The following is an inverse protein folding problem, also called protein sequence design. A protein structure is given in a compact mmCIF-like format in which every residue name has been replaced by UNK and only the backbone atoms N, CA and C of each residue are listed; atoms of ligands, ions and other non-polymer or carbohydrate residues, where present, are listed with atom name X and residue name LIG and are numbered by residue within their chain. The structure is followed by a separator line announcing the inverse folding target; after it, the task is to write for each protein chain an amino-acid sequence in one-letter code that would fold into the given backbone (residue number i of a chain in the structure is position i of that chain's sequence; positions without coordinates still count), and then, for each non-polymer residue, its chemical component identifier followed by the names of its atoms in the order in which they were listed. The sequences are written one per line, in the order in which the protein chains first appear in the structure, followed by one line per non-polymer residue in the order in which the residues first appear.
data_IF_305373328835
#
_entry.id   IF_305373328835
#
_cell.length_a   1.000
_cell.length_b   1.000
_cell.length_c   1.000
_cell.angle_alpha   90.00
_cell.angle_beta   90.00
_cell.angle_gamma   90.00
#
_symmetry.space_group_name_H-M   'P 1'
#
loop_
_entity.id
_entity.type
_entity.pdbx_description
1 polymer ?
#
# COMPACT_ATOMS: atom_id res chain seq x y z
N UNK A 1 9.93 2.50 -7.86
CA UNK A 1 11.46 3.50 -8.34
C UNK A 1 10.97 5.25 -7.80
N UNK A 2 10.30 5.83 -8.81
CA UNK A 2 9.45 7.39 -8.64
C UNK A 2 9.89 7.28 -6.99
N UNK A 3 9.05 6.65 -6.18
CA UNK A 3 8.66 7.15 -4.74
C UNK A 3 10.20 7.04 -3.65
N UNK A 4 10.61 5.60 -4.44
CA UNK A 4 12.27 5.15 -3.25
C UNK A 4 13.30 6.01 -4.12
N UNK A 5 13.03 6.97 -5.62
CA UNK A 5 14.10 8.04 -5.72
C UNK A 5 13.72 9.56 -5.20
N UNK A 6 12.58 9.48 -4.76
CA UNK A 6 12.17 11.04 -4.12
C UNK A 6 12.61 11.01 -2.74
N UNK A 7 12.46 9.47 -2.18
CA UNK A 7 12.83 8.70 -0.51
C UNK A 7 14.57 9.74 -0.48
N UNK A 8 14.81 8.74 -1.51
CA UNK A 8 16.62 9.00 -1.41
C UNK A 8 17.23 10.54 -1.86
N UNK A 9 16.22 11.10 -2.40
CA UNK A 9 16.45 13.06 -2.56
C UNK A 9 16.16 13.35 -0.92
N UNK A 10 15.32 12.83 -0.79
CA UNK A 10 14.64 13.48 0.88
C UNK A 10 15.76 13.24 1.74
N UNK A 11 16.51 11.92 1.91
CA UNK A 11 17.83 11.35 2.69
C UNK A 11 19.07 12.26 2.57
N UNK A 12 19.29 12.45 1.21
CA UNK A 12 20.59 13.31 0.21
C UNK A 12 20.51 14.93 1.04
N UNK A 13 19.34 15.30 0.94
CA UNK A 13 18.54 16.45 1.52
C UNK A 13 18.92 16.60 3.38
N UNK A 14 18.89 16.01 4.02
CA UNK A 14 18.74 15.60 5.11
C UNK A 14 20.43 15.29 5.62
N UNK A 15 20.71 14.91 4.85
CA UNK A 15 22.61 14.70 4.93
C UNK A 15 23.30 16.19 5.11
N UNK A 16 22.95 16.83 4.15
CA UNK A 16 23.29 18.34 3.71
C UNK A 16 23.31 19.18 4.14
N UNK A 17 21.88 19.18 4.99
CA UNK A 17 21.74 20.05 6.26
C UNK A 17 22.21 19.49 7.38
N UNK A 18 22.66 18.60 7.75
CA UNK A 18 23.76 17.74 8.88
C UNK A 18 22.45 17.17 10.00
N UNK A 19 21.32 16.99 9.04
CA UNK A 19 20.35 16.70 10.01
C UNK A 19 20.46 14.76 10.38
N UNK A 20 21.52 14.35 9.05
CA UNK A 20 21.44 13.13 9.03
C UNK A 20 22.80 12.84 8.84
N UNK A 21 23.70 11.65 9.30
CA UNK A 21 25.04 11.17 9.34
C UNK A 21 24.69 9.61 8.69
N UNK A 22 25.51 9.82 7.41
CA UNK A 22 25.15 8.51 6.48
C UNK A 22 26.77 8.77 5.52
N UNK A 23 27.41 7.47 5.37
CA UNK A 23 28.16 7.70 4.69
C UNK A 23 28.20 7.46 3.17
N UNK A 24 29.17 7.79 2.18
CA UNK A 24 28.73 7.31 0.47
C UNK A 24 28.39 6.03 0.28
N UNK A 25 29.01 5.11 1.21
CA UNK A 25 29.10 3.59 0.71
C UNK A 25 27.53 3.03 1.59
N UNK A 26 27.12 3.89 2.58
CA UNK A 26 25.62 3.03 2.92
C UNK A 26 24.91 3.57 2.06
N UNK A 27 24.98 4.68 1.40
CA UNK A 27 23.86 5.39 0.62
C UNK A 27 23.55 4.48 -0.10
N UNK A 28 24.54 3.82 -1.52
CA UNK A 28 24.96 3.33 -2.12
C UNK A 28 24.07 1.42 -1.90
N UNK A 29 24.44 1.19 -0.81
CA UNK A 29 24.18 -0.35 -0.48
C UNK A 29 22.50 -0.05 -0.38
N UNK A 30 22.49 0.99 0.24
CA UNK A 30 20.90 1.21 0.71
C UNK A 30 19.85 1.22 -1.04
N UNK A 31 21.01 2.30 -1.85
CA UNK A 31 20.52 2.51 -3.15
C UNK A 31 20.20 1.22 -3.89
N UNK A 32 21.14 0.31 -3.78
CA UNK A 32 20.70 -1.10 -4.58
C UNK A 32 20.05 -1.65 -4.57
N UNK A 33 19.31 -1.88 -2.88
CA UNK A 33 17.96 -2.44 -2.31
C UNK A 33 17.02 -1.82 -2.84
N UNK A 34 16.75 -0.48 -2.50
CA UNK A 34 15.52 0.43 -3.39
C UNK A 34 15.55 0.41 -5.10
N UNK A 35 16.61 0.28 -5.35
CA UNK A 35 16.48 -0.29 -7.05
C UNK A 35 15.86 -1.17 -7.49
N UNK A 36 16.68 -2.55 -6.51
CA UNK A 36 16.09 -3.89 -6.70
C UNK A 36 14.72 -4.41 -6.01
N UNK A 37 14.40 -3.27 -5.90
CA UNK A 37 12.99 -3.51 -5.12
C UNK A 37 13.03 -4.23 -4.19
N UNK A 38 13.92 -4.56 -2.98
CA UNK A 38 14.38 -5.56 -2.24
C UNK A 38 14.21 -4.90 -0.54
N UNK A 39 13.36 -5.76 0.43
CA UNK A 39 13.93 -5.49 1.56
C UNK A 39 15.24 -5.13 2.33
N UNK A 40 15.74 -3.96 2.45
CA UNK A 40 17.16 -3.49 2.78
C UNK A 40 17.55 -4.19 4.81
N UNK A 41 18.72 -5.31 4.58
CA UNK A 41 18.46 -5.55 5.84
C UNK A 41 19.38 -4.72 6.88
N UNK A 42 18.50 -4.80 8.11
CA UNK A 42 19.35 -3.41 9.02
C UNK A 42 20.68 -3.87 9.28
N UNK A 43 21.50 -3.16 8.04
CA UNK A 43 22.71 -3.22 8.39
C UNK A 43 23.55 -1.95 8.74
N UNK A 44 22.77 -0.46 9.14
CA UNK A 44 22.80 0.31 9.72
C UNK A 44 21.99 1.13 10.57
N UNK A 45 22.36 2.20 11.36
CA UNK A 45 21.43 1.89 12.19
C UNK A 45 19.99 2.97 11.52
N UNK A 46 20.69 4.28 10.84
CA UNK A 46 19.31 4.74 9.99
C UNK A 46 18.61 4.02 9.26
N UNK A 47 18.61 2.38 8.87
CA UNK A 47 18.06 1.27 8.42
C UNK A 47 17.34 0.75 9.19
N UNK A 48 17.71 0.59 10.53
CA UNK A 48 17.35 -0.39 11.30
C UNK A 48 15.94 -0.53 11.47
N UNK A 49 15.12 0.51 11.30
CA UNK A 49 14.00 0.22 11.55
C UNK A 49 12.57 -0.31 10.79
N UNK A 50 13.31 0.03 9.11
CA UNK A 50 12.20 0.18 8.28
C UNK A 50 13.09 -0.80 7.18
N UNK A 51 12.90 -1.73 6.27
CA UNK A 51 12.82 -2.53 5.59
C UNK A 51 13.08 -1.71 4.22
N UNK A 52 12.26 -1.01 4.10
CA UNK A 52 12.37 0.18 2.93
C UNK A 52 12.45 1.97 3.35
N UNK A 53 13.91 1.66 3.28
CA UNK A 53 14.03 3.46 4.24
C UNK A 53 13.90 4.44 3.45
N UNK A 54 13.66 4.61 1.84
CA UNK A 54 12.91 5.51 1.01
C UNK A 54 11.93 5.75 1.02
N UNK A 55 11.04 4.54 0.81
CA UNK A 55 9.68 4.46 0.77
C UNK A 55 8.93 3.44 1.30
N UNK A 56 8.50 3.86 2.55
CA UNK A 56 7.77 2.95 3.69
C UNK A 56 6.67 2.30 2.65
N UNK A 57 5.63 3.13 1.99
CA UNK A 57 4.67 2.26 1.87
C UNK A 57 5.06 0.49 0.33
N UNK A 58 6.23 0.67 0.40
CA UNK A 58 7.27 -0.15 -0.75
C UNK A 58 7.32 -1.62 -0.05
N UNK A 59 6.78 -1.73 1.07
CA UNK A 59 6.43 -3.02 1.35
C UNK A 59 5.56 -3.69 1.35
N UNK A 60 3.96 -3.16 0.89
CA UNK A 60 2.99 -3.86 0.40
C UNK A 60 3.01 -4.49 -0.91
N UNK A 61 3.64 -3.66 -2.09
CA UNK A 61 3.60 -3.97 -3.32
C UNK A 61 4.74 -4.93 -3.41
N UNK A 62 6.06 -5.09 -2.72
CA UNK A 62 7.18 -6.21 -2.48
C UNK A 62 5.97 -7.33 -2.10
N UNK A 63 5.57 -7.89 -1.33
CA UNK A 63 4.78 -8.50 -0.83
C UNK A 63 3.29 -8.77 -2.37
N UNK A 64 2.74 -8.01 -2.80
CA UNK A 64 2.14 -8.25 -3.85
C UNK A 64 2.79 -8.62 -5.45
N UNK A 65 4.31 -8.54 -5.30
CA UNK A 65 4.87 -9.34 -6.57
C UNK A 65 5.17 -10.65 -5.98
N UNK A 66 5.34 -10.59 -4.40
CA UNK A 66 5.61 -12.04 -4.19
C UNK A 66 4.64 -12.79 -4.22
N UNK A 67 3.50 -12.45 -4.17
CA UNK A 67 2.33 -13.38 -3.50
C UNK A 67 2.38 -13.66 -5.64
N UNK A 68 2.35 -12.46 -6.27
CA UNK A 68 2.01 -12.84 -7.68
C UNK A 68 3.16 -13.55 -8.77
N UNK A 69 4.12 -13.97 -8.26
CA UNK A 69 5.27 -15.07 -8.48
C UNK A 69 4.93 -16.08 -7.69
N UNK A 70 4.58 -16.42 -6.49
CA UNK A 70 3.66 -17.74 -5.90
C UNK A 70 2.38 -18.17 -7.27
N UNK A 71 1.75 -17.18 -6.81
CA UNK A 71 0.47 -17.45 -8.06
C UNK A 71 1.41 -18.01 -9.40
N UNK A 72 1.82 -17.67 -10.05
CA UNK A 72 2.09 -17.64 -11.30
C UNK A 72 3.45 -19.01 -11.23
N UNK A 73 4.16 -19.20 -10.20
CA UNK A 73 4.93 -20.33 -10.03
C UNK A 73 3.99 -21.84 -9.27
N UNK A 74 3.52 -21.47 -8.65
CA UNK A 74 2.38 -23.16 -8.21
C UNK A 74 0.92 -22.92 -8.80
N UNK A 75 0.73 -23.98 -9.40
CA UNK A 75 -0.15 -24.42 -9.88
C UNK A 75 -1.30 -24.34 -8.88
N UNK A 76 -1.43 -25.06 -7.79
CA UNK A 76 -2.11 -25.26 -6.54
C UNK A 76 -2.77 -24.34 -5.88
N UNK A 77 -2.01 -22.97 -5.86
CA UNK A 77 -2.99 -21.46 -5.53
C UNK A 77 -3.65 -21.04 -6.29
N UNK A 78 -4.04 -21.36 -7.91
CA UNK A 78 -5.30 -21.02 -8.53
C UNK A 78 -5.94 -21.99 -8.37
N UNK A 79 -6.41 -23.00 -7.49
CA UNK A 79 -7.30 -24.13 -7.30
C UNK A 79 -8.16 -23.60 -5.93
N UNK A 80 -9.52 -23.57 -6.42
CA UNK A 80 -10.23 -23.14 -5.11
C UNK A 80 -9.89 -23.74 -4.09
N UNK A 81 -9.77 -25.14 -4.15
CA UNK A 81 -9.87 -26.19 -2.78
C UNK A 81 -8.68 -25.85 -2.36
N UNK A 82 -7.28 -25.68 -2.42
CA UNK A 82 -6.16 -25.23 -1.73
C UNK A 82 -6.87 -24.18 -1.35
N UNK A 83 -7.10 -23.02 -1.57
CA UNK A 83 -7.46 -21.30 -1.70
C UNK A 83 -8.38 -21.43 0.01
N UNK A 84 -9.37 -22.58 0.07
CA UNK A 84 -10.25 -22.48 1.18
C UNK A 84 -9.66 -23.66 2.43
N UNK A 85 -8.37 -23.93 2.19
CA UNK A 85 -7.45 -24.57 2.82
C UNK A 85 -6.60 -23.58 3.63
N UNK A 86 -5.44 -22.46 2.85
CA UNK A 86 -4.90 -21.42 2.94
C UNK A 86 -5.37 -20.43 3.38
N UNK A 87 -6.43 -19.80 3.21
CA UNK A 87 -7.74 -18.60 3.93
C UNK A 87 -7.40 -18.82 5.21
N UNK A 88 -8.27 -19.84 5.75
CA UNK A 88 -8.15 -20.05 7.29
C UNK A 88 -6.92 -19.78 7.93
N UNK A 89 -5.67 -20.43 7.12
CA UNK A 89 -4.38 -20.74 8.06
C UNK A 89 -3.75 -18.59 7.80
N UNK A 90 -3.83 -18.43 6.76
CA UNK A 90 -3.33 -17.61 6.73
C UNK A 90 -4.32 -15.80 7.58
N UNK A 91 -5.60 -15.98 7.81
CA UNK A 91 -6.41 -15.62 8.53
C UNK A 91 -6.15 -15.76 9.93
N UNK A 92 -5.31 -16.93 10.36
CA UNK A 92 -5.16 -17.53 11.75
C UNK A 92 -3.79 -16.85 12.36
N UNK A 93 -2.55 -16.70 10.96
CA UNK A 93 -1.12 -15.79 10.85
C UNK A 93 -1.55 -14.53 11.17
N UNK A 94 -2.38 -13.93 10.30
CA UNK A 94 -3.18 -12.38 10.41
C UNK A 94 -3.84 -12.26 11.61
N UNK A 95 -4.38 -12.99 12.21
CA UNK A 95 -4.56 -12.47 13.74
C UNK A 95 -3.84 -12.64 14.55
N UNK A 96 -3.05 -13.91 14.67
CA UNK A 96 -2.08 -13.47 15.58
C UNK A 96 -0.92 -13.06 15.87
N UNK A 97 -0.30 -12.45 14.18
CA UNK A 97 0.11 -11.11 13.94
C UNK A 97 -0.29 -9.85 14.82
N UNK A 98 -1.49 -9.57 14.55
CA UNK A 98 -2.31 -8.32 15.15
C UNK A 98 -2.05 -8.28 16.18
N UNK A 99 -2.69 -9.36 17.12
CA UNK A 99 -2.48 -9.44 18.84
C UNK A 99 -1.81 -9.77 19.23
N UNK A 100 -0.23 -10.22 18.63
CA UNK A 100 0.96 -9.75 19.06
C UNK A 100 1.46 -8.39 19.03
N UNK A 101 1.15 -7.40 17.75
CA UNK A 101 1.87 -6.32 17.74
C UNK A 101 0.35 -5.11 18.42
N UNK A 102 -0.30 -5.69 18.62
CA UNK A 102 -0.89 -4.31 19.19
C UNK A 102 -2.06 -3.82 18.53
N UNK A 103 -1.66 -3.97 17.00
CA UNK A 103 -1.27 -2.85 16.12
C UNK A 103 -2.18 -4.00 14.66
N UNK A 104 -3.00 -3.04 13.91
CA UNK A 104 -3.28 -3.72 12.67
C UNK A 104 -2.27 -2.64 11.68
N UNK A 105 -1.77 -2.18 11.77
CA UNK A 105 -0.70 -1.22 10.91
C UNK A 105 0.71 -2.02 11.48
N UNK A 106 1.38 -3.13 10.15
CA UNK A 106 1.90 -3.60 10.69
C UNK A 106 2.54 -3.90 8.63
N UNK A 107 4.07 -4.27 8.56
CA UNK A 107 4.60 -4.52 7.16
C UNK A 107 5.92 -3.67 6.87
N UNK A 108 5.73 -2.33 7.66
CA UNK A 108 6.63 -1.07 7.27
C UNK A 108 7.80 -1.15 8.30
N UNK A 109 7.76 -1.93 9.19
CA UNK A 109 9.18 -2.14 10.36
C UNK A 109 9.18 -3.82 9.93
N UNK A 110 10.71 -3.94 10.44
CA UNK A 110 10.80 -5.27 10.45
C UNK A 110 10.65 -6.55 11.87
N UNK A 111 9.79 -5.68 12.92
CA UNK A 111 9.19 -6.10 14.01
C UNK A 111 7.87 -6.76 13.46
N UNK A 112 7.20 -6.12 12.14
CA UNK A 112 6.23 -6.35 12.33
C UNK A 112 5.89 -6.63 10.71
N UNK A 113 6.83 -6.98 9.84
CA UNK A 113 6.94 -7.37 8.57
C UNK A 113 6.42 -8.54 8.40
N UNK A 114 6.32 -9.86 9.26
CA UNK A 114 5.87 -11.08 9.06
C UNK A 114 4.58 -10.76 9.07
N UNK A 115 4.10 -9.94 10.05
CA UNK A 115 2.56 -9.45 9.68
C UNK A 115 1.98 -9.16 8.65
N UNK A 116 2.77 -7.86 8.21
CA UNK A 116 2.57 -7.78 6.95
C UNK A 116 2.08 -8.93 5.83
N UNK A 117 3.39 -9.58 6.20
CA UNK A 117 3.44 -10.68 5.08
C UNK A 117 1.65 -11.64 4.97
N UNK A 118 1.38 -11.99 6.25
CA UNK A 118 0.43 -12.76 6.50
C UNK A 118 -0.64 -12.03 6.18
N UNK A 119 -0.72 -10.39 6.15
CA UNK A 119 -2.10 -9.43 6.10
C UNK A 119 -2.38 -9.47 4.22
N UNK A 120 -1.30 -9.63 3.22
CA UNK A 120 -1.18 -9.50 1.80
C UNK A 120 -1.52 -10.84 1.53
N UNK A 121 -1.03 -12.32 2.20
CA UNK A 121 -1.22 -13.48 2.09
C UNK A 121 -2.61 -13.45 2.33
N UNK A 122 -3.61 -12.77 3.07
CA UNK A 122 -4.77 -13.21 3.12
C UNK A 122 -5.49 -12.76 2.19
N UNK A 123 -5.39 -11.35 2.01
CA UNK A 123 -6.24 -9.90 1.03
C UNK A 123 -5.86 -10.68 -0.12
N UNK A 124 -4.68 -10.95 -0.75
CA UNK A 124 -4.86 -11.25 -1.64
C UNK A 124 -5.09 -12.26 -2.58
N UNK A 125 -5.00 -14.04 -1.54
CA UNK A 125 -5.68 -14.74 -2.00
C UNK A 125 -7.05 -15.20 -1.61
N UNK A 126 -7.78 -14.05 -0.84
CA UNK A 126 -9.48 -14.34 -0.91
C UNK A 126 -9.49 -13.46 -2.50
N UNK A 127 -8.82 -12.90 -3.10
CA UNK A 127 -9.47 -11.54 -3.91
C UNK A 127 -9.14 -12.94 -5.28
N UNK A 128 -7.90 -13.90 -5.31
CA UNK A 128 -8.32 -14.81 -6.15
C UNK A 128 -9.33 -15.68 -6.02
N UNK A 129 -9.52 -15.72 -5.00
CA UNK A 129 -10.83 -16.97 -4.97
C UNK A 129 -12.12 -16.39 -5.21
N UNK A 130 -12.42 -15.31 -4.69
CA UNK A 130 -13.31 -14.28 -5.47
C UNK A 130 -13.30 -14.11 -7.17
N UNK A 131 -12.21 -14.24 -7.43
CA UNK A 131 -12.28 -13.89 -8.79
C UNK A 131 -12.44 -15.27 -9.60
N UNK A 132 -12.38 -16.41 -8.82
CA UNK A 132 -12.80 -17.95 -9.58
C UNK A 132 -14.01 -18.14 -9.47
N UNK A 133 -14.60 -17.60 -8.29
CA UNK A 133 -16.07 -17.66 -7.95
C UNK A 133 -16.90 -16.36 -9.46
N UNK A 134 -16.08 -15.44 -9.58
CA UNK A 134 -17.02 -14.56 -10.66
C UNK A 134 -16.51 -15.13 -11.65
N UNK A 135 -15.42 -15.67 -12.28
CA UNK A 135 -15.36 -16.38 -13.53
C UNK A 135 -16.26 -17.64 -13.60
N UNK A 136 -16.79 -18.18 -12.28
CA UNK A 136 -17.70 -19.33 -12.45
C UNK A 136 -18.91 -18.85 -12.77
N UNK A 137 -19.28 -17.63 -12.72
CA UNK A 137 -20.72 -17.22 -13.18
C UNK A 137 -21.43 -16.94 -11.63
N UNK A 138 -20.63 -16.98 -10.76
CA UNK A 138 -21.80 -16.07 -9.56
C UNK A 138 -21.53 -14.83 -9.46
N UNK A 139 -22.92 -14.47 -9.31
CA UNK A 139 -22.85 -12.58 -9.97
C UNK A 139 -24.18 -12.50 -8.35
N UNK A 140 -23.14 -11.70 -7.85
CA UNK A 140 -24.03 -10.65 -6.96
C UNK A 140 -23.62 -9.61 -7.07
N UNK A 141 -24.69 -8.85 -6.62
CA UNK A 141 -25.09 -7.17 -7.06
C UNK A 141 -25.18 -5.92 -5.83
N UNK A 142 -24.20 -4.94 -6.03
CA UNK A 142 -24.05 -4.46 -4.99
C UNK A 142 -24.13 -3.07 -5.80
N UNK A 143 -24.90 -1.92 -5.27
CA UNK A 143 -25.41 -1.01 -6.34
C UNK A 143 -23.67 0.41 -6.00
N UNK A 144 -22.89 0.59 -6.87
CA UNK A 144 -22.23 1.26 -7.41
C UNK A 144 -21.76 2.08 -5.49
N UNK A 145 -23.05 3.09 -5.43
CA UNK A 145 -22.83 4.08 -4.10
C UNK A 145 -23.03 3.38 -3.13
N UNK A 146 -23.48 2.56 -2.98
CA UNK A 146 -23.81 1.46 -1.86
C UNK A 146 -22.15 0.96 -1.59
N UNK A 147 -20.98 0.28 -2.16
CA UNK A 147 -19.92 0.09 -2.24
C UNK A 147 -19.39 0.98 -1.47
N UNK A 148 -19.17 2.11 -2.34
CA UNK A 148 -18.48 3.70 -1.85
C UNK A 148 -18.66 4.04 -0.40
N UNK A 149 -20.29 3.90 0.07
CA UNK A 149 -20.78 3.96 1.13
C UNK A 149 -19.78 3.02 2.61
N UNK A 150 -20.60 1.56 2.10
CA UNK A 150 -19.64 0.84 2.89
C UNK A 150 -18.29 1.16 3.08
N UNK A 151 -17.28 1.53 1.58
CA UNK A 151 -15.59 1.71 2.38
C UNK A 151 -15.40 2.22 2.70
N UNK A 152 -16.32 3.34 2.83
CA UNK A 152 -16.07 5.19 3.40
C UNK A 152 -16.39 5.14 4.79
N UNK A 153 -17.38 3.74 5.03
CA UNK A 153 -17.77 3.43 6.76
C UNK A 153 -16.69 2.34 7.62
N UNK A 154 -15.98 1.90 6.67
CA UNK A 154 -15.22 0.70 6.80
C UNK A 154 -13.77 1.72 7.89
N UNK A 155 -13.18 2.57 6.63
CA UNK A 155 -12.30 3.53 6.59
C UNK A 155 -12.25 4.26 7.36
N UNK A 156 -13.57 5.09 8.00
CA UNK A 156 -14.10 6.16 9.26
C UNK A 156 -14.41 5.78 10.26
N UNK A 157 -15.09 4.09 10.49
CA UNK A 157 -14.93 3.34 11.44
C UNK A 157 -13.73 3.00 12.65
N UNK A 158 -12.63 3.21 11.82
CA UNK A 158 -11.30 2.76 12.32
C UNK A 158 -10.85 3.86 12.98
N UNK A 159 -10.71 4.96 12.33
CA UNK A 159 -10.88 6.47 13.40
C UNK A 159 -11.86 6.96 14.51
N UNK A 160 -13.18 5.90 14.54
CA UNK A 160 -13.77 6.58 15.79
C UNK A 160 -13.60 5.41 16.54
N UNK A 161 -12.95 4.10 16.38
CA UNK A 161 -12.80 3.23 17.45
C UNK A 161 -11.87 3.18 18.11
N UNK A 162 -11.79 2.98 19.88
CA UNK A 162 -10.80 3.08 20.54
C UNK A 162 -9.99 1.80 20.53
N UNK A 163 -8.56 1.80 20.97
CA UNK A 163 -7.51 0.34 20.81
C UNK A 163 -8.44 -1.10 20.83
N UNK A 164 -8.79 -1.49 22.53
CA UNK A 164 -9.35 -2.59 21.60
C UNK A 164 -10.21 -3.41 20.97
N UNK A 165 -11.23 -2.39 20.80
CA UNK A 165 -12.28 -2.19 19.96
C UNK A 165 -11.95 -1.68 18.25
N UNK A 166 -10.81 -1.13 18.09
CA UNK A 166 -10.08 -1.06 16.65
C UNK A 166 -9.60 -2.12 16.14
N UNK A 167 -9.23 -2.76 17.11
CA UNK A 167 -8.27 -4.15 16.41
C UNK A 167 -9.57 -5.03 16.62
N UNK A 168 -10.25 -5.19 17.28
CA UNK A 168 -11.42 -6.42 16.87
C UNK A 168 -12.05 -5.63 15.55
N UNK A 169 -12.26 -4.14 15.03
CA UNK A 169 -12.58 -3.37 13.84
C UNK A 169 -11.91 -3.68 12.67
N UNK A 170 -10.86 -3.25 12.57
CA UNK A 170 -10.01 -3.91 11.68
C UNK A 170 -9.72 -5.34 11.39
N UNK A 171 -9.57 -6.45 12.32
CA UNK A 171 -9.18 -7.31 11.55
C UNK A 171 -10.70 -8.00 11.25
N UNK A 172 -12.25 -7.57 11.85
CA UNK A 172 -13.36 -8.04 11.03
C UNK A 172 -13.41 -6.96 9.74
N UNK A 173 -13.21 -6.46 9.87
CA UNK A 173 -13.31 -5.33 8.53
C UNK A 173 -12.26 -5.78 7.26
N UNK A 174 -11.27 -6.54 7.52
CA UNK A 174 -10.43 -7.10 6.45
C UNK A 174 -10.75 -8.48 6.74
N UNK A 175 -11.06 -9.63 7.29
CA UNK A 175 -11.34 -10.87 7.41
C UNK A 175 -12.61 -11.25 6.93
N UNK A 176 -13.65 -10.29 7.07
CA UNK A 176 -15.09 -10.69 6.30
C UNK A 176 -15.50 -9.20 5.43
N UNK A 177 -15.37 -8.19 5.97
CA UNK A 177 -16.06 -7.09 5.17
C UNK A 177 -15.82 -6.98 4.01
N UNK A 178 -14.56 -6.40 3.69
CA UNK A 178 -13.91 -5.86 2.87
C UNK A 178 -13.81 -6.66 1.77
N UNK A 179 -13.48 -8.27 1.54
CA UNK A 179 -14.10 -9.48 0.69
C UNK A 179 -15.33 -9.41 0.55
N UNK A 180 -16.03 -9.50 1.35
CA UNK A 180 -17.53 -9.26 1.19
C UNK A 180 -17.87 -8.00 0.32
N UNK A 181 -17.56 -6.78 0.44
CA UNK A 181 -17.75 -5.93 -0.57
C UNK A 181 -16.88 -5.97 -1.66
N UNK A 182 -15.92 -6.51 -1.69
CA UNK A 182 -15.58 -6.65 -3.43
C UNK A 182 -16.43 -7.49 -3.88
N UNK A 183 -16.50 -9.12 -3.21
CA UNK A 183 -17.51 -9.87 -3.99
C UNK A 183 -18.96 -8.84 -4.32
N UNK A 184 -19.00 -8.65 -3.50
CA UNK A 184 -20.93 -7.82 -3.76
C UNK A 184 -20.33 -7.00 -5.23
N UNK A 185 -19.51 -6.20 -5.22
CA UNK A 185 -18.97 -5.24 -5.95
C UNK A 185 -18.58 -5.20 -7.50
N UNK A 186 -18.30 -6.52 -7.44
CA UNK A 186 -18.19 -7.00 -8.81
C UNK A 186 -18.80 -6.79 -9.78
N UNK A 187 -19.75 -7.12 -9.73
CA UNK A 187 -20.35 -6.95 -11.13
C UNK A 187 -21.26 -5.61 -11.17
N UNK A 188 -20.96 -4.34 -9.99
CA UNK A 188 -20.95 -2.98 -10.45
C UNK A 188 -20.79 -2.31 -11.41
N UNK A 189 -21.87 -1.92 -12.17
CA UNK A 189 -21.26 -1.21 -13.92
C UNK A 189 -21.17 0.71 -13.27
N UNK A 190 -20.48 1.09 -13.37
CA UNK A 190 -20.50 2.83 -13.25
C UNK A 190 -20.15 3.11 -14.59
N UNK A 191 -21.64 4.42 -15.13
CA UNK A 191 -21.27 4.86 -16.74
C UNK A 191 -21.44 6.17 -16.46
N UNK A 192 -21.30 7.25 -17.40
CA UNK A 192 -20.87 8.20 -17.60
C UNK A 192 -20.23 9.33 -16.72
N UNK A 193 -20.05 10.53 -16.30
CA UNK A 193 -18.93 11.10 -15.59
C UNK A 193 -18.45 10.65 -14.76
N UNK A 194 -19.51 9.76 -13.66
CA UNK A 194 -18.67 8.77 -12.52
C UNK A 194 -17.69 8.07 -13.16
N UNK A 195 -17.95 7.47 -13.97
CA UNK A 195 -16.79 6.05 -14.48
C UNK A 195 -16.02 6.98 -15.51
N UNK A 196 -15.36 8.00 -15.88
CA UNK A 196 -14.46 8.75 -16.27
C UNK A 196 -13.73 9.03 -14.62
N UNK A 197 -14.57 9.63 -13.76
CA UNK A 197 -13.42 9.51 -12.69
C UNK A 197 -12.86 8.46 -11.73
N UNK A 198 -13.49 7.25 -11.57
CA UNK A 198 -13.08 6.20 -11.72
C UNK A 198 -11.81 5.80 -11.98
N UNK A 199 -12.14 5.62 -13.41
CA UNK A 199 -11.08 5.59 -14.37
C UNK A 199 -9.65 6.00 -14.42
N UNK A 200 -10.17 7.65 -13.56
CA UNK A 200 -8.60 8.46 -13.98
C UNK A 200 -8.43 8.29 -12.23
N UNK A 201 -9.24 8.27 -11.24
CA UNK A 201 -8.55 8.22 -9.91
C UNK A 201 -7.68 6.29 -9.62
N UNK A 202 -8.58 5.07 -10.49
CA UNK A 202 -7.86 4.41 -10.40
C UNK A 202 -6.45 3.92 -11.62
N UNK A 203 -6.73 4.91 -12.11
CA UNK A 203 -5.33 5.14 -13.16
C UNK A 203 -3.83 5.70 -11.67
N UNK A 204 -4.43 6.49 -11.23
CA UNK A 204 -2.96 7.64 -10.41
C UNK A 204 -3.49 7.16 -9.24
N UNK A 205 -4.28 5.57 -8.68
CA UNK A 205 -4.41 5.30 -7.14
C UNK A 205 -2.94 4.37 -6.79
N UNK A 206 -1.86 3.47 -7.84
CA UNK A 206 -0.78 3.09 -7.41
C UNK A 206 0.36 4.24 -7.68
N UNK A 207 0.13 5.27 -8.04
CA UNK A 207 1.36 6.75 -8.05
C UNK A 207 0.78 7.60 -6.55
N UNK A 208 -0.23 7.88 -6.77
CA UNK A 208 -0.69 8.43 -5.14
C UNK A 208 0.05 7.34 -3.56
N UNK A 209 -0.22 6.14 -4.16
CA UNK A 209 0.23 5.37 -2.68
C UNK A 209 1.22 5.50 -2.60
N UNK A 210 2.42 5.28 -3.72
CA UNK A 210 3.47 4.92 -3.98
C UNK A 210 4.22 6.81 -3.44
N UNK A 211 3.89 7.72 -3.43
CA UNK A 211 4.09 9.07 -3.68
C UNK A 211 3.85 9.98 -2.46
N UNK A 212 2.78 9.54 -1.46
CA UNK A 212 2.43 10.23 -0.61
C UNK A 212 2.99 10.34 0.39
N UNK A 213 3.85 9.09 1.19
CA UNK A 213 4.92 9.67 2.29
C UNK A 213 6.07 9.93 2.28
N UNK A 214 6.77 9.95 0.58
CA UNK A 214 8.01 10.83 0.35
C UNK A 214 7.03 12.29 0.48
N UNK A 215 6.41 12.67 -0.43
CA UNK A 215 5.67 14.06 -0.35
C UNK A 215 5.39 14.41 1.44
N UNK A 216 4.85 13.56 2.42
CA UNK A 216 4.37 14.12 3.32
C UNK A 216 5.90 14.41 4.42
N UNK A 217 6.95 13.84 4.01
CA UNK A 217 8.10 13.65 5.15
C UNK A 217 8.68 15.29 4.07
N UNK A 218 8.39 15.61 2.82
CA UNK A 218 9.29 16.80 2.32
C UNK A 218 8.51 18.19 2.83
N UNK A 219 6.73 17.76 3.25
CA UNK A 219 6.11 18.49 3.65
C UNK A 219 6.40 19.29 5.20
N UNK A 220 6.41 18.43 5.77
CA UNK A 220 6.61 17.97 7.40
C UNK A 220 8.44 18.87 7.54
N UNK A 221 9.56 18.38 6.70
CA UNK A 221 10.76 19.19 6.86
C UNK A 221 10.99 20.77 6.32
N UNK A 222 10.05 20.88 5.33
CA UNK A 222 9.92 22.14 4.82
C UNK A 222 8.62 23.33 5.99
N UNK A 223 7.42 22.66 6.21
CA UNK A 223 6.54 23.18 7.44
C UNK A 223 7.65 23.45 8.79
N UNK A 224 8.43 22.43 9.22
CA UNK A 224 8.99 22.44 10.26
C UNK A 224 9.99 23.29 10.31
N UNK A 225 10.80 23.76 9.47
CA UNK A 225 11.90 24.66 8.64
C UNK A 225 11.07 26.12 8.61
N UNK A 226 10.19 26.31 8.37
CA UNK A 226 9.16 27.45 7.56
C UNK A 226 8.61 27.94 8.99
N UNK A 227 7.76 27.44 9.80
CA UNK A 227 7.37 27.78 10.63
C UNK A 227 7.47 27.45 12.29
N UNK A 228 8.43 26.01 12.38
CA UNK A 228 8.78 25.62 13.61
C UNK A 228 7.81 24.51 13.66
N UNK A 229 8.23 23.62 14.68
CA UNK A 229 7.55 22.18 15.06
C UNK A 229 6.09 23.06 15.40
N UNK A 230 5.43 21.59 14.67
CA UNK A 230 3.76 21.05 14.73
C UNK A 230 3.13 22.74 14.97
N UNK A 231 3.06 23.56 14.10
CA UNK A 231 3.15 24.20 13.69
C UNK A 231 1.53 24.48 12.45
N UNK A 232 1.49 23.28 11.93
CA UNK A 232 0.53 22.92 11.12
C UNK A 232 0.36 21.65 11.09
N UNK A 233 -1.67 22.21 11.75
CA UNK A 233 -2.71 20.98 11.94
C UNK A 233 -2.24 19.51 11.46
N UNK A 234 -2.84 18.69 11.41
CA UNK A 234 -2.50 17.57 11.01
C UNK A 234 -3.78 17.26 9.77
N UNK A 235 -4.89 17.69 9.61
CA UNK A 235 -6.19 18.26 8.59
C UNK A 235 -5.44 18.54 7.52
N UNK A 236 -4.86 19.96 7.37
CA UNK A 236 -4.66 20.38 6.76
C UNK A 236 -3.25 19.78 5.68
N UNK A 237 -2.05 19.59 6.57
CA UNK A 237 -1.02 18.57 6.54
C UNK A 237 -1.38 17.50 5.76
N UNK A 238 -2.56 16.68 6.12
CA UNK A 238 -3.51 15.71 4.91
C UNK A 238 -3.86 16.26 3.84
N UNK A 239 -4.29 17.47 3.88
CA UNK A 239 -5.15 18.01 2.29
C UNK A 239 -4.00 18.25 1.63
N UNK A 240 -3.07 18.80 1.83
CA UNK A 240 -1.81 19.51 1.21
C UNK A 240 -1.29 18.29 0.72
N UNK A 241 -0.80 17.07 1.29
CA UNK A 241 -0.42 15.98 0.88
C UNK A 241 -0.95 15.46 -0.26
N UNK A 242 -2.60 15.39 0.03
CA UNK A 242 -3.58 14.55 -0.86
C UNK A 242 -3.45 15.56 -2.20
N UNK A 243 -3.55 16.64 -2.09
CA UNK A 243 -3.32 17.25 -3.84
C UNK A 243 -2.26 16.83 -3.99
N UNK A 244 -1.20 17.28 -3.28
CA UNK A 244 0.59 17.22 -3.94
C UNK A 244 0.39 15.65 -4.71
N UNK A 245 0.08 14.69 -3.74
CA UNK A 245 0.48 13.26 -4.49
C UNK A 245 -0.40 13.09 -5.34
N UNK A 246 -1.56 13.61 -5.47
CA UNK A 246 -2.13 13.70 -6.86
C UNK A 246 -1.72 13.95 -8.01
N UNK A 247 -1.36 15.37 -7.88
CA UNK A 247 -0.61 16.42 -8.72
C UNK A 247 0.44 15.52 -9.39
N UNK A 248 1.58 14.84 -8.43
CA UNK A 248 2.56 14.36 -8.98
C UNK A 248 2.39 13.17 -9.62
N UNK A 249 1.44 12.33 -8.79
CA UNK A 249 1.01 11.06 -9.36
C UNK A 249 0.52 11.29 -11.05
N UNK A 250 -0.25 12.22 -11.38
CA UNK A 250 -0.64 12.59 -12.53
C UNK A 250 0.39 12.75 -13.64
N UNK A 251 1.41 13.41 -12.88
CA UNK A 251 2.39 14.14 -13.94
C UNK A 251 3.34 12.85 -13.92
N UNK A 252 3.61 12.04 -13.28
CA UNK A 252 4.48 10.67 -13.03
C UNK A 252 3.15 9.38 -14.36
N UNK A 253 2.18 9.52 -13.96
CA UNK A 253 1.55 8.77 -14.71
C UNK A 253 1.24 9.19 -16.69
N UNK A 254 1.56 10.73 -16.77
CA UNK A 254 1.64 10.69 -18.40
C UNK A 254 3.03 11.27 -18.73
N UNK A 255 3.83 11.17 -17.76
CA UNK A 255 5.39 11.53 -18.49
C UNK A 255 6.09 10.43 -18.26
N UNK A 256 5.63 9.69 -17.19
CA UNK A 256 6.88 7.83 -17.20
C UNK A 256 5.62 6.80 -17.19
N UNK A 257 4.57 6.41 -16.72
CA UNK A 257 4.37 5.21 -16.58
C UNK A 257 3.46 5.10 -18.27
N UNK A 258 2.71 5.61 -19.01
CA UNK A 258 2.00 5.39 -19.89
C UNK A 258 3.19 5.62 -21.56
N UNK A 259 4.15 6.51 -21.52
CA UNK A 259 5.22 5.83 -22.04
C UNK A 259 6.11 4.80 -22.10
N UNK A 260 6.28 4.88 -21.15
CA UNK A 260 7.17 3.13 -20.78
C UNK A 260 6.38 2.03 -20.82
N UNK A 261 5.11 1.81 -20.76
CA UNK A 261 4.12 0.89 -20.69
C UNK A 261 3.62 0.17 -22.35
N UNK A 262 4.16 1.91 -23.10
CA UNK A 262 4.13 1.76 -24.52
C UNK A 262 4.79 0.85 -25.39
N UNK A 263 6.10 1.38 -24.82
CA UNK A 263 7.61 0.64 -25.48
C UNK A 263 7.51 -0.69 -24.87
N UNK A 264 7.39 -1.24 -23.54
CA UNK A 264 7.27 -2.26 -23.38
C UNK A 264 6.63 -3.10 -24.39
N UNK A 265 5.20 -2.73 -24.05
CA UNK A 265 4.32 -3.62 -24.71
C UNK A 265 4.58 -4.06 -26.61
N UNK A 266 5.46 -2.74 -27.32
CA UNK A 266 5.77 -2.99 -28.53
C UNK A 266 7.16 -3.86 -28.57
N UNK A 267 7.56 -4.13 -27.66
CA UNK A 267 8.80 -5.24 -27.94
C UNK A 267 8.29 -6.59 -27.34
N UNK A 268 6.79 -6.99 -27.01
CA UNK A 268 6.41 -8.43 -26.54
C UNK A 268 5.60 -8.69 -27.72
#
# INVERSE_FOLDING_TARGET
ILGSTLGALLVVAQVLKGWMHISPGEFVIVSFFGIAFLPCPPLFDWTASAPFPFDGPAWSLFFELVANLLLASFAFLRRPRSLLIFLPIAALALTYFTLQSGTFDMGWKYETFPGGAARLAYEFFAGVLIYDFWRKGYRWHLPPAAAFALLFVVAMGSAFTQSMFRMAWDLSMQLVFIPLIVALAANATVSGSPARLCTVLGNLSYGIYMLHIPILIAMGLMTNHLFGEDQVSGLTMTLIVAVLATIAAALAHTAYDVPLRKTLTQRL
#
